data_IF_147138708976
#
_entry.id   IF_147138708976
#
_cell.length_a   1.000
_cell.length_b   1.000
_cell.length_c   1.000
_cell.angle_alpha   90.00
_cell.angle_beta   90.00
_cell.angle_gamma   90.00
#
_symmetry.space_group_name_H-M   'P 1'
#
loop_
_entity.id
_entity.type
_entity.pdbx_description
1 polymer ?
#
# COMPACT_ATOMS: atom_id res chain seq x y z
N UNK A 1 -21.29 6.21 8.72
CA UNK A 1 -20.07 4.63 9.26
C UNK A 1 -20.36 3.60 7.76
N UNK A 2 -19.77 3.82 6.81
CA UNK A 2 -19.87 2.72 5.46
C UNK A 2 -19.09 1.15 5.98
N UNK A 3 -19.42 0.47 6.44
CA UNK A 3 -19.09 -0.71 6.64
C UNK A 3 -18.49 -1.60 5.40
N UNK A 4 -17.46 -1.72 4.96
CA UNK A 4 -17.04 -2.77 4.18
C UNK A 4 -18.16 -3.80 4.02
N UNK A 5 -18.26 -4.17 2.72
CA UNK A 5 -18.85 -5.70 2.55
C UNK A 5 -18.01 -6.72 3.05
N UNK A 6 -18.49 -7.61 4.18
CA UNK A 6 -17.82 -8.58 4.46
C UNK A 6 -16.90 -9.43 2.90
N UNK A 7 -15.75 -9.22 2.95
CA UNK A 7 -14.70 -10.18 1.54
C UNK A 7 -14.48 -8.97 0.26
N UNK A 8 -14.92 -7.86 0.73
CA UNK A 8 -14.18 -6.56 -0.24
C UNK A 8 -12.89 -5.92 -0.10
N UNK A 9 -11.98 -6.23 -0.93
CA UNK A 9 -10.33 -5.31 -0.07
C UNK A 9 -11.19 -3.90 -0.37
N UNK A 10 -10.60 -2.68 0.88
CA UNK A 10 -11.12 -1.60 1.03
C UNK A 10 -10.49 -0.80 -0.55
N UNK A 11 -11.24 0.12 -0.49
CA UNK A 11 -11.17 1.24 -2.33
C UNK A 11 -9.65 2.71 -1.32
N UNK A 12 -7.96 1.94 -2.15
CA UNK A 12 -7.30 2.64 -2.36
C UNK A 12 -7.28 3.51 -3.18
N UNK A 13 -6.56 4.49 -2.93
CA UNK A 13 -6.07 6.02 -3.68
C UNK A 13 -4.84 6.19 -3.78
N UNK A 14 -4.31 6.22 -5.23
CA UNK A 14 -2.80 6.40 -5.48
C UNK A 14 -2.89 7.79 -6.24
N UNK A 15 -1.36 8.34 -6.13
CA UNK A 15 -1.13 9.38 -7.01
C UNK A 15 -1.01 8.84 -8.30
N UNK A 16 -0.97 9.74 -9.23
CA UNK A 16 -0.84 9.41 -10.96
C UNK A 16 0.77 8.66 -11.08
N UNK A 17 1.69 9.48 -9.94
CA UNK A 17 3.03 8.95 -10.12
C UNK A 17 3.11 7.91 -9.23
N UNK A 18 2.70 8.08 -8.12
CA UNK A 18 2.89 6.11 -7.56
C UNK A 18 2.28 5.54 -8.38
N UNK A 19 1.21 5.67 -9.07
CA UNK A 19 0.59 4.12 -10.28
C UNK A 19 1.26 4.32 -10.93
N UNK A 20 1.98 5.15 -11.65
CA UNK A 20 2.77 4.66 -12.96
C UNK A 20 4.31 4.16 -12.49
N UNK A 21 4.58 4.39 -11.90
CA UNK A 21 5.58 3.81 -10.59
C UNK A 21 5.73 2.39 -10.57
N UNK A 22 4.33 1.98 -9.88
CA UNK A 22 4.37 0.56 -9.21
C UNK A 22 3.83 0.10 -10.72
N UNK A 23 3.13 0.36 -11.13
CA UNK A 23 2.21 -0.52 -12.45
C UNK A 23 3.59 -0.83 -13.74
N UNK A 24 4.83 0.04 -13.98
CA UNK A 24 5.70 -0.75 -14.25
C UNK A 24 6.71 -1.21 -13.40
N UNK A 25 6.83 -1.23 -12.30
CA UNK A 25 7.21 -2.59 -11.60
C UNK A 25 6.68 -3.31 -11.47
N UNK A 26 5.29 -3.61 -11.88
CA UNK A 26 4.61 -5.35 -11.53
C UNK A 26 4.62 -5.58 -12.74
N UNK A 27 4.44 -4.85 -13.80
CA UNK A 27 4.27 -5.57 -15.42
C UNK A 27 5.56 -6.10 -15.69
N UNK A 28 6.39 -5.65 -15.08
CA UNK A 28 8.23 -6.68 -15.14
C UNK A 28 8.11 -8.28 -14.76
N UNK A 29 7.35 -8.30 -13.70
CA UNK A 29 7.63 -9.48 -12.85
C UNK A 29 6.23 -10.22 -12.55
N UNK A 30 6.32 -12.01 -12.43
CA UNK A 30 5.60 -12.71 -12.34
C UNK A 30 3.91 -12.45 -11.22
N UNK A 31 2.85 -12.48 -12.14
CA UNK A 31 1.65 -12.57 -11.00
C UNK A 31 0.96 -12.97 -10.65
N UNK A 32 2.33 -13.22 -9.14
CA UNK A 32 2.10 -14.14 -8.22
C UNK A 32 2.62 -13.37 -6.73
N UNK A 33 2.15 -14.09 -5.71
CA UNK A 33 2.61 -13.18 -4.54
C UNK A 33 2.62 -11.66 -3.99
N UNK A 34 2.95 -11.02 -3.55
CA UNK A 34 3.12 -9.52 -3.27
C UNK A 34 2.85 -8.92 -4.33
N UNK A 35 3.76 -8.94 -5.79
CA UNK A 35 3.24 -8.21 -7.20
C UNK A 35 2.01 -8.69 -7.80
N UNK A 36 1.44 -9.88 -8.26
CA UNK A 36 0.37 -9.69 -8.24
C UNK A 36 -0.82 -9.53 -7.63
N UNK A 37 -0.68 -9.51 -6.00
CA UNK A 37 -2.08 -8.57 -5.24
C UNK A 37 -1.47 -7.25 -5.06
N UNK A 38 -0.53 -6.18 -5.49
CA UNK A 38 -0.19 -5.15 -6.16
C UNK A 38 -0.58 -4.77 -7.34
N UNK A 39 -0.59 -5.83 -8.43
CA UNK A 39 -1.50 -5.62 -9.74
C UNK A 39 -3.29 -5.38 -9.65
N UNK A 40 -3.58 -6.72 -8.25
CA UNK A 40 -5.46 -6.42 -8.42
C UNK A 40 -5.25 -5.04 -7.39
N UNK A 41 -4.56 -4.62 -6.81
CA UNK A 41 -5.09 -3.19 -6.05
C UNK A 41 -4.59 -2.21 -7.37
N UNK A 42 -3.57 -1.75 -8.07
CA UNK A 42 -3.99 -0.91 -9.16
C UNK A 42 -5.15 -1.14 -10.11
N UNK A 43 -5.50 -2.29 -10.20
CA UNK A 43 -6.52 -2.23 -11.45
C UNK A 43 -7.64 -1.83 -10.87
N UNK A 44 -8.01 -1.96 -9.50
CA UNK A 44 -9.38 -1.17 -8.92
C UNK A 44 -9.07 0.16 -8.44
N UNK A 45 -7.36 1.07 -8.41
CA UNK A 45 -7.46 1.86 -7.66
C UNK A 45 -8.50 3.40 -8.38
N UNK A 46 -8.23 4.39 -7.39
CA UNK A 46 -8.78 5.54 -7.45
C UNK A 46 -7.29 6.38 -7.50
N UNK A 47 -7.37 6.98 -9.21
CA UNK A 47 -6.06 7.54 -9.33
C UNK A 47 -6.55 9.04 -9.26
N UNK A 48 -5.44 10.11 -8.08
CA UNK A 48 -5.70 11.54 -8.47
C UNK A 48 -4.61 11.76 -8.73
N UNK A 49 -4.35 13.09 -9.36
CA UNK A 49 -3.64 14.03 -9.27
C UNK A 49 -2.83 14.62 -7.86
N UNK A 50 -0.91 14.14 -7.66
CA UNK A 50 -0.34 14.57 -6.77
C UNK A 50 -0.99 15.81 -5.46
N UNK A 51 -1.46 16.78 -6.03
CA UNK A 51 -1.89 18.23 -5.66
C UNK A 51 -3.33 17.84 -4.61
N UNK A 52 -4.25 16.67 -4.87
CA UNK A 52 -5.26 16.38 -5.01
C UNK A 52 -5.51 15.06 -3.91
N UNK A 53 -4.25 14.72 -3.62
CA UNK A 53 -3.98 13.73 -2.68
C UNK A 53 -4.19 14.12 -1.02
N UNK A 54 -5.06 13.35 -0.31
CA UNK A 54 -5.49 13.68 0.77
C UNK A 54 -4.57 13.14 1.61
N UNK A 55 -4.06 14.17 2.82
CA UNK A 55 -2.64 14.03 3.72
C UNK A 55 -2.67 12.55 4.28
N UNK A 56 -4.16 12.05 4.39
CA UNK A 56 -4.44 10.71 5.25
C UNK A 56 -4.23 9.26 4.71
N UNK A 57 -3.46 9.54 3.49
CA UNK A 57 -3.72 8.04 2.55
C UNK A 57 -2.25 8.25 2.59
N UNK A 58 -1.58 6.50 2.61
CA UNK A 58 -0.67 5.99 2.66
C UNK A 58 -0.31 6.39 1.15
N UNK A 59 0.86 6.45 0.90
CA UNK A 59 1.79 6.85 -0.11
C UNK A 59 2.98 6.49 -0.10
N UNK A 60 4.33 6.14 -1.25
CA UNK A 60 5.35 6.06 -1.38
C UNK A 60 6.49 6.91 -0.46
N UNK A 61 7.52 6.64 0.18
CA UNK A 61 8.37 7.94 0.54
C UNK A 61 7.66 8.59 2.00
N UNK A 62 6.62 8.24 2.67
CA UNK A 62 5.70 8.83 3.69
C UNK A 62 5.87 7.65 4.94
N UNK A 63 6.13 8.46 6.30
CA UNK A 63 5.95 7.77 6.91
C UNK A 63 4.67 7.11 7.57
N UNK A 64 4.20 6.06 8.23
CA UNK A 64 2.96 6.07 8.71
C UNK A 64 3.12 5.05 9.65
N UNK A 65 2.25 4.90 10.83
CA UNK A 65 1.78 3.50 11.91
C UNK A 65 0.97 2.87 11.49
N UNK A 66 0.78 1.33 11.25
CA UNK A 66 0.18 0.34 11.05
C UNK A 66 0.65 -0.60 12.56
N UNK A 67 -0.96 -1.36 13.41
CA UNK A 67 -0.49 -2.39 13.62
C UNK A 67 -1.83 -3.49 13.29
N UNK A 68 -0.81 -4.67 13.49
CA UNK A 68 -2.02 -5.97 13.01
C UNK A 68 -2.08 -6.92 14.05
N UNK A 69 -2.93 -8.04 13.83
CA UNK A 69 -3.63 -8.29 14.89
C UNK A 69 -2.51 -9.51 15.71
N UNK A 70 -1.69 -9.85 15.42
CA UNK A 70 -0.60 -10.59 15.48
C UNK A 70 0.36 -9.95 16.72
N UNK A 71 0.33 -8.48 16.52
CA UNK A 71 1.51 -7.97 17.76
C UNK A 71 0.48 -6.97 18.16
N UNK A 72 0.32 -6.36 19.37
CA UNK A 72 -0.25 -5.06 19.90
C UNK A 72 0.80 -4.04 19.76
N UNK A 73 1.63 -4.12 19.19
CA UNK A 73 2.91 -3.33 18.88
C UNK A 73 2.53 -2.16 17.58
N UNK A 74 2.34 -0.99 17.85
CA UNK A 74 2.56 0.32 16.72
C UNK A 74 3.62 0.19 15.97
N UNK A 75 4.19 -0.24 14.98
CA UNK A 75 5.34 0.11 14.00
C UNK A 75 5.02 0.99 12.99
N UNK A 76 5.85 1.75 13.12
CA UNK A 76 6.48 2.62 12.26
C UNK A 76 7.53 2.15 11.24
N UNK A 77 6.77 2.67 10.17
CA UNK A 77 7.35 1.91 8.40
C UNK A 77 7.32 3.71 7.52
N UNK A 78 8.41 3.41 6.47
CA UNK A 78 8.03 4.32 5.42
C UNK A 78 8.04 2.91 3.92
N UNK A 79 7.03 3.24 3.26
CA UNK A 79 6.46 2.64 1.92
C UNK A 79 8.19 2.52 0.88
N UNK A 80 8.81 2.12 0.32
CA UNK A 80 9.70 2.41 -0.63
C UNK A 80 9.63 1.25 -1.77
N UNK A 81 10.29 1.54 -3.02
CA UNK A 81 10.70 0.75 -3.99
C UNK A 81 11.48 -0.14 -3.27
N UNK A 82 11.46 -1.27 -3.89
CA UNK A 82 12.69 -2.59 -3.54
C UNK A 82 13.79 -1.93 -3.32
N UNK A 83 14.11 -1.08 -4.39
CA UNK A 83 16.24 -0.62 -4.30
C UNK A 83 15.89 0.03 -3.03
N UNK A 84 15.21 0.41 -2.27
CA UNK A 84 15.47 1.31 -1.24
C UNK A 84 15.33 0.86 -0.13
N UNK A 85 14.40 -0.45 -0.32
CA UNK A 85 14.14 -1.23 1.25
C UNK A 85 15.40 -1.51 2.16
N UNK A 86 15.09 -1.47 3.68
CA UNK A 86 15.95 -1.38 4.33
C UNK A 86 15.31 -1.51 6.02
N UNK A 87 15.02 -3.17 6.14
CA UNK A 87 14.36 -3.43 7.58
C UNK A 87 14.89 -2.47 8.78
N UNK A 88 16.50 -2.44 8.88
CA UNK A 88 17.21 -1.83 10.19
C UNK A 88 16.67 -0.34 9.98
N UNK A 89 16.13 0.67 8.99
CA UNK A 89 15.94 2.15 9.23
C UNK A 89 14.28 2.19 9.00
N UNK A 90 13.63 0.93 8.69
CA UNK A 90 12.27 1.13 8.57
C UNK A 90 11.79 1.31 7.44
N UNK A 91 12.34 0.94 6.58
CA UNK A 91 11.93 1.36 4.78
C UNK A 91 11.34 -0.04 4.50
N UNK A 92 10.53 -0.20 4.75
CA UNK A 92 9.50 -1.55 3.61
C UNK A 92 9.55 -1.76 2.40
N UNK A 93 9.75 -2.28 1.53
CA UNK A 93 9.52 -2.66 -0.01
C UNK A 93 8.04 -2.70 -0.25
N UNK A 94 7.53 -2.08 -0.83
CA UNK A 94 6.50 -1.88 -1.66
C UNK A 94 5.90 -3.79 -2.17
N UNK A 95 6.53 -4.26 -2.51
CA UNK A 95 6.82 -5.80 -2.93
C UNK A 95 6.93 -6.43 -1.78
N UNK A 96 6.36 -6.13 -0.64
CA UNK A 96 6.62 -7.44 0.58
C UNK A 96 4.73 -7.67 0.72
N UNK A 97 4.48 -8.16 1.57
CA UNK A 97 3.08 -8.65 1.86
C UNK A 97 2.21 -6.95 2.50
N UNK A 98 3.40 -6.58 3.51
CA UNK A 98 2.61 -5.83 4.11
C UNK A 98 2.53 -4.45 3.49
N UNK A 99 3.59 -3.80 2.42
CA UNK A 99 3.58 -3.13 1.71
C UNK A 99 2.58 -2.75 0.49
N UNK A 100 2.44 -3.91 -0.08
CA UNK A 100 1.35 -4.10 -0.91
C UNK A 100 0.22 -4.13 -0.16
N UNK A 101 -0.39 -4.47 1.56
CA UNK A 101 -1.58 -4.19 2.04
C UNK A 101 -2.31 -2.62 1.79
N UNK A 102 -1.00 -2.39 2.52
CA UNK A 102 -0.73 -0.57 3.33
C UNK A 102 -1.27 0.32 2.45
N UNK A 103 -0.71 -0.23 0.98
CA UNK A 103 -0.33 1.55 -0.10
C UNK A 103 -1.69 1.62 -0.23
N UNK A 104 -2.17 3.10 -0.36
CA UNK A 104 -2.90 3.55 -1.07
C UNK A 104 -4.28 3.67 -0.06
N UNK A 105 -4.27 3.08 1.25
CA UNK A 105 -5.19 3.15 2.61
C UNK A 105 -4.88 4.31 2.69
N UNK A 106 -6.11 4.63 3.78
CA UNK A 106 -6.54 5.72 4.44
C UNK A 106 -6.39 5.78 5.87
N UNK A 107 -6.00 6.48 6.52
CA UNK A 107 -6.05 6.47 8.11
C UNK A 107 -7.19 5.95 9.09
N UNK A 108 -7.18 5.16 9.90
CA UNK A 108 -8.52 4.14 10.25
C UNK A 108 -8.93 3.13 9.30
N UNK A 109 -8.63 3.10 8.22
CA UNK A 109 -8.84 1.56 7.19
C UNK A 109 -7.67 1.02 7.85
N UNK A 110 -8.78 -0.97 7.78
CA UNK A 110 -8.16 -1.91 8.11
C UNK A 110 -8.57 -2.88 6.69
N UNK A 111 -7.37 -3.63 6.59
CA UNK A 111 -7.45 -4.54 5.67
C UNK A 111 -6.95 -5.97 6.05
N UNK A 112 -8.08 -6.65 5.63
CA UNK A 112 -6.98 -8.51 5.52
C UNK A 112 -6.61 -8.87 4.44
N UNK A 113 -5.27 -9.09 5.08
CA UNK A 113 -4.85 -9.16 3.93
C UNK A 113 -3.77 -10.67 3.47
N UNK A 114 -3.59 -11.36 2.60
CA UNK A 114 -2.84 -12.48 3.01
C UNK A 114 -1.29 -12.57 3.30
#
# INVERSE_FOLDING_TARGET
MTTPRKGALPAITLRSDDFDALDRLVGDLPGSGPAGLLQQELDRAKVCEPKAMPKNVVTLNRWLHYSDDHSPEVRRVQLVLPKEADIDAGRVSILSYVGAGLIGLKEGQSITWP
#
